data_IF_910045744298
#
_entry.id   IF_910045744298
#
_cell.length_a   1.000
_cell.length_b   1.000
_cell.length_c   1.000
_cell.angle_alpha   90.00
_cell.angle_beta   90.00
_cell.angle_gamma   90.00
#
_symmetry.space_group_name_H-M   'P 1'
#
loop_
_entity.id
_entity.type
_entity.pdbx_description
1 polymer ?
#
# COMPACT_ATOMS: atom_id res chain seq x y z
N UNK A 1 -5.13 -13.46 7.55
CA UNK A 1 -4.72 -12.43 7.49
C UNK A 1 -3.25 -12.61 7.42
N UNK A 2 -1.87 -12.42 6.72
CA UNK A 2 -0.95 -12.32 7.13
C UNK A 2 -0.19 -11.07 7.28
N UNK A 3 0.70 -10.99 8.44
CA UNK A 3 1.37 -9.64 8.07
C UNK A 3 3.28 -10.19 7.73
N UNK A 4 4.00 -9.15 6.56
CA UNK A 4 4.66 -9.45 7.07
C UNK A 4 5.68 -7.86 6.73
N UNK A 5 6.84 -8.07 7.37
CA UNK A 5 7.52 -6.89 7.24
C UNK A 5 8.71 -6.84 6.18
N UNK A 6 9.02 -5.84 5.56
CA UNK A 6 9.84 -5.74 4.80
C UNK A 6 10.89 -5.11 4.76
N UNK A 7 10.53 -4.08 5.02
CA UNK A 7 11.27 -3.21 5.60
C UNK A 7 11.33 -1.98 7.10
N UNK A 8 12.09 -1.45 7.57
CA UNK A 8 12.12 -0.53 8.50
C UNK A 8 10.73 0.21 7.73
N UNK A 9 10.20 0.25 8.92
CA UNK A 9 8.49 1.02 8.76
C UNK A 9 8.01 0.66 7.38
N UNK A 10 7.99 -0.43 7.09
CA UNK A 10 7.36 -0.98 5.58
C UNK A 10 7.32 -2.21 6.23
N UNK A 11 5.76 -2.46 6.01
CA UNK A 11 4.89 -3.86 6.24
C UNK A 11 3.83 -4.33 5.31
N UNK A 12 3.52 -5.47 4.99
CA UNK A 12 2.58 -5.97 3.84
C UNK A 12 1.74 -6.90 4.66
N UNK A 13 0.27 -6.39 4.41
CA UNK A 13 -0.69 -7.28 5.25
C UNK A 13 -1.34 -8.06 3.99
N UNK A 14 -1.84 -8.90 3.95
CA UNK A 14 -2.40 -9.94 3.38
C UNK A 14 -4.20 -10.33 3.61
N UNK A 15 -4.94 -9.85 3.01
CA UNK A 15 -6.37 -10.39 3.17
C UNK A 15 -6.34 -11.41 2.42
N UNK A 16 -8.18 -12.04 2.32
CA UNK A 16 -8.59 -12.59 1.21
C UNK A 16 -8.82 -11.52 -0.19
N UNK A 17 -8.60 -9.89 0.08
CA UNK A 17 -9.41 -9.30 -1.33
C UNK A 17 -8.14 -8.59 -1.41
N UNK A 18 -6.72 -8.63 -0.74
CA UNK A 18 -5.89 -7.84 -1.60
C UNK A 18 -4.57 -7.95 -0.73
N UNK A 19 -3.39 -7.90 -1.04
CA UNK A 19 -2.14 -7.66 -0.66
C UNK A 19 -1.97 -5.84 -0.31
N UNK A 20 -1.81 -5.63 1.24
CA UNK A 20 -1.45 -4.12 1.27
C UNK A 20 -0.66 -3.82 2.42
N UNK A 21 -0.03 -2.34 1.57
CA UNK A 21 1.50 -1.82 2.07
C UNK A 21 1.43 -1.22 2.96
N UNK A 22 1.79 -0.92 4.20
CA UNK A 22 1.75 -0.06 5.03
C UNK A 22 2.91 0.34 4.74
N UNK A 23 2.95 2.18 4.84
CA UNK A 23 4.18 3.06 5.36
C UNK A 23 3.89 3.29 6.48
N UNK A 24 4.77 3.30 7.60
CA UNK A 24 4.54 3.45 9.20
C UNK A 24 3.77 2.88 9.45
N UNK A 25 2.29 3.81 10.04
CA UNK A 25 1.30 2.94 10.51
C UNK A 25 -0.17 3.23 9.12
N UNK A 26 0.74 3.87 8.03
CA UNK A 26 -0.64 4.05 7.41
C UNK A 26 -0.58 3.24 5.89
N UNK A 27 -2.04 2.56 5.68
CA UNK A 27 -1.76 1.93 4.50
C UNK A 27 -1.35 2.77 3.11
N UNK A 28 -1.02 2.76 2.42
CA UNK A 28 -0.53 3.76 1.13
C UNK A 28 -0.58 3.54 -0.11
N UNK A 29 -0.55 2.02 -0.40
CA UNK A 29 -0.52 1.10 -1.58
C UNK A 29 -1.37 -0.44 -1.37
N UNK A 30 -1.77 -0.82 -2.00
CA UNK A 30 -2.38 -2.44 -2.74
C UNK A 30 -2.76 -2.65 -3.67
N UNK A 31 -2.45 -4.12 -3.66
CA UNK A 31 -2.79 -5.10 -4.42
C UNK A 31 -3.79 -6.13 -4.52
N UNK A 32 -4.78 -5.35 -5.54
CA UNK A 32 -6.24 -5.84 -5.03
C UNK A 32 -6.58 -6.85 -5.94
N UNK A 33 -6.78 -8.19 -5.66
CA UNK A 33 -6.92 -9.03 -6.39
C UNK A 33 -7.88 -9.11 -7.22
N UNK A 34 -7.36 -9.25 -8.60
CA UNK A 34 -8.14 -8.75 -9.84
C UNK A 34 -8.47 -7.65 -10.14
N UNK A 35 -8.14 -6.21 -9.47
CA UNK A 35 -7.85 -5.11 -10.26
C UNK A 35 -6.36 -4.47 -10.09
N UNK A 36 -5.78 -5.14 -9.67
CA UNK A 36 -4.26 -4.64 -9.77
C UNK A 36 -3.78 -3.69 -8.68
N UNK A 37 -2.67 -3.32 -8.96
CA UNK A 37 -2.28 -1.95 -8.50
C UNK A 37 -2.79 -0.54 -8.28
N UNK A 38 -2.90 -0.33 -6.28
CA UNK A 38 -3.19 1.39 -6.78
C UNK A 38 -2.69 1.66 -5.54
N UNK A 39 -2.34 2.93 -5.74
CA UNK A 39 -1.57 3.78 -4.11
C UNK A 39 -1.94 4.97 -4.19
N UNK A 40 -2.28 5.18 -3.00
CA UNK A 40 -2.69 6.39 -2.29
C UNK A 40 -2.50 7.31 -3.35
N UNK A 41 -3.41 8.97 -3.34
CA UNK A 41 -3.38 10.25 -4.44
C UNK A 41 -2.87 11.17 -3.45
N UNK A 42 -2.21 11.37 -2.35
CA UNK A 42 -2.05 11.63 -1.01
C UNK A 42 -0.57 12.06 -0.87
N UNK A 43 0.07 12.85 -0.98
CA UNK A 43 1.35 13.28 -0.87
C UNK A 43 1.67 12.62 1.19
N UNK A 44 2.66 11.83 1.25
CA UNK A 44 3.00 11.68 2.12
C UNK A 44 4.03 12.07 3.04
N UNK A 45 5.33 11.64 2.23
CA UNK A 45 7.00 11.99 2.59
C UNK A 45 7.47 11.92 1.83
N UNK A 46 8.55 12.11 1.12
CA UNK A 46 9.21 11.17 0.36
C UNK A 46 10.40 9.76 0.77
N UNK A 47 9.94 9.24 1.73
CA UNK A 47 10.13 8.48 2.16
C UNK A 47 9.00 7.32 1.94
N UNK A 48 7.86 7.34 2.07
CA UNK A 48 6.80 6.98 1.86
C UNK A 48 6.53 6.60 0.13
N UNK A 49 7.07 7.95 -0.45
CA UNK A 49 6.99 7.36 -2.14
C UNK A 49 8.19 6.67 -2.62
N UNK A 50 9.12 6.48 -2.01
CA UNK A 50 10.15 5.23 -2.02
C UNK A 50 9.42 3.93 -1.89
N UNK A 51 8.77 3.75 -0.36
CA UNK A 51 8.43 2.15 -0.16
C UNK A 51 7.57 2.14 -1.44
N UNK A 52 6.47 2.93 -1.79
CA UNK A 52 5.51 2.74 -3.28
C UNK A 52 5.92 2.18 -4.10
N UNK A 53 7.52 2.68 -4.37
CA UNK A 53 8.07 2.87 -5.79
C UNK A 53 8.55 1.17 -5.14
N UNK A 54 9.45 0.69 -4.10
CA UNK A 54 10.21 -0.34 -3.72
C UNK A 54 9.52 -1.50 -3.98
N UNK A 55 7.93 -1.32 -3.41
CA UNK A 55 7.33 -2.62 -3.52
C UNK A 55 6.67 -2.58 -4.89
N UNK A 56 6.46 -1.96 -5.43
CA UNK A 56 6.17 -2.09 -7.11
C UNK A 56 4.84 -1.53 -7.22
N UNK A 57 4.14 -0.67 -6.78
CA UNK A 57 3.07 0.22 -6.78
C UNK A 57 3.22 1.38 -7.48
N UNK A 58 4.68 1.62 -8.17
CA UNK A 58 4.94 2.98 -8.72
C UNK A 58 3.81 3.43 -9.95
N UNK A 59 3.13 2.43 -10.76
CA UNK A 59 2.38 2.65 -12.08
C UNK A 59 1.06 2.73 -11.49
N UNK A 60 0.67 2.04 -10.11
CA UNK A 60 -0.69 1.54 -9.82
C UNK A 60 -1.59 3.18 -10.04
N UNK A 61 -2.86 2.88 -10.08
CA UNK A 61 -3.82 3.60 -10.00
C UNK A 61 -4.00 4.43 -9.03
N UNK A 62 -3.85 5.77 -9.29
CA UNK A 62 -4.11 6.60 -7.57
C UNK A 62 -5.62 6.41 -6.93
N UNK A 63 -5.69 6.47 -6.10
CA UNK A 63 -7.10 6.27 -5.26
C UNK A 63 -7.09 7.58 -3.74
N UNK A 64 -8.22 7.85 -3.59
CA UNK A 64 -8.62 8.42 -2.64
C UNK A 64 -7.89 7.26 -1.10
N UNK A 65 -7.18 8.36 -0.15
CA UNK A 65 -6.46 7.64 0.98
C UNK A 65 -7.63 6.73 1.23
N UNK A 66 -8.73 6.92 1.72
CA UNK A 66 -10.06 6.33 2.05
C UNK A 66 -10.33 5.16 1.67
N UNK A 67 -9.83 5.15 0.21
CA UNK A 67 -10.51 3.75 0.06
C UNK A 67 -9.27 2.89 0.79
N UNK A 68 -8.01 2.80 0.34
CA UNK A 68 -6.96 2.32 1.24
C UNK A 68 -7.31 1.93 2.65
N UNK A 69 -7.91 2.80 2.92
CA UNK A 69 -8.09 3.05 4.75
C UNK A 69 -9.42 1.90 4.70
N UNK A 70 -9.99 2.01 3.97
CA UNK A 70 -11.10 0.75 3.75
C UNK A 70 -11.17 -0.96 3.65
N UNK A 71 -9.52 -1.30 3.09
CA UNK A 71 -9.23 -2.34 3.08
C UNK A 71 -8.67 -2.91 4.11
N UNK A 72 -8.62 -2.33 5.22
CA UNK A 72 -7.97 -2.94 6.46
C UNK A 72 -9.22 -2.78 7.41
#
# INVERSE_FOLDING_TARGET
>A
MQLTPIASNMTEIETSEARILFSYRTPVAAYIFGEGYVKTDQFWSVTTSRHINKWGARDGQEVPQARLDNLV
#
